data_IF_233124586029
#
_entry.id   IF_233124586029
#
_cell.length_a   1.000
_cell.length_b   1.000
_cell.length_c   1.000
_cell.angle_alpha   90.00
_cell.angle_beta   90.00
_cell.angle_gamma   90.00
#
_symmetry.space_group_name_H-M   'P 1'
#
loop_
_entity.id
_entity.type
_entity.pdbx_description
1 polymer ?
#
# COMPACT_ATOMS: atom_id res chain seq x y z
N UNK A 1 -25.50 1.78 -7.45
CA UNK A 1 -23.73 1.24 -8.03
C UNK A 1 -23.40 2.25 -7.65
N UNK A 2 -22.21 2.20 -6.51
CA UNK A 2 -21.09 2.84 -6.47
C UNK A 2 -19.79 2.36 -7.35
N UNK A 3 -19.54 3.72 -8.39
CA UNK A 3 -18.60 3.16 -9.04
C UNK A 3 -17.18 3.26 -8.28
N UNK A 4 -16.21 2.89 -8.40
CA UNK A 4 -14.89 2.92 -7.86
C UNK A 4 -14.33 3.74 -8.11
N UNK A 5 -13.85 4.80 -7.60
CA UNK A 5 -13.17 6.20 -7.74
C UNK A 5 -11.84 5.99 -7.68
N UNK A 6 -10.75 6.50 -8.23
CA UNK A 6 -9.61 7.01 -8.42
C UNK A 6 -9.29 8.43 -8.53
N UNK A 7 -8.75 8.70 -6.70
CA UNK A 7 -8.77 9.96 -6.39
C UNK A 7 -6.93 10.47 -7.28
N UNK A 8 -7.12 11.55 -7.79
CA UNK A 8 -6.35 12.13 -8.03
C UNK A 8 -5.19 12.70 -7.00
N UNK A 9 -3.87 12.43 -6.72
CA UNK A 9 -2.92 12.35 -5.43
C UNK A 9 -2.04 13.71 -5.81
N UNK A 10 -1.43 14.04 -7.29
CA UNK A 10 -0.37 14.52 -7.14
C UNK A 10 0.01 16.14 -6.86
N UNK A 11 -1.34 16.74 -5.96
CA UNK A 11 -1.02 17.72 -5.81
C UNK A 11 -1.15 17.61 -4.32
N UNK A 12 -0.91 16.57 -3.41
CA UNK A 12 -1.06 16.53 -2.11
C UNK A 12 -0.15 15.56 -1.48
N UNK A 13 -0.08 16.17 -0.21
CA UNK A 13 1.24 15.35 0.58
C UNK A 13 0.69 14.34 1.15
N UNK A 14 0.70 13.02 0.60
CA UNK A 14 0.37 11.85 1.37
C UNK A 14 1.38 10.93 2.08
N UNK A 15 0.92 10.81 3.32
CA UNK A 15 2.02 10.11 4.33
C UNK A 15 1.72 8.64 4.32
N UNK A 16 2.21 7.76 4.10
CA UNK A 16 2.05 6.57 4.53
C UNK A 16 3.21 5.86 5.40
N UNK A 17 2.07 5.01 6.49
CA UNK A 17 2.95 4.44 7.54
C UNK A 17 2.96 2.71 7.18
N UNK A 18 3.76 1.73 7.51
CA UNK A 18 4.25 0.58 6.96
C UNK A 18 4.17 -0.16 8.22
N UNK A 19 3.53 -1.29 8.23
CA UNK A 19 3.83 -2.20 9.63
C UNK A 19 3.72 -3.82 8.22
N UNK A 20 4.60 -4.57 8.89
CA UNK A 20 5.23 -6.13 9.39
C UNK A 20 4.94 -7.31 9.67
N UNK A 21 4.39 -7.78 9.92
CA UNK A 21 4.35 -9.18 10.28
C UNK A 21 4.50 -9.87 9.70
N UNK A 22 4.80 -11.27 9.93
CA UNK A 22 4.88 -12.61 9.25
C UNK A 22 4.15 -13.07 8.30
N UNK A 23 2.27 -12.34 8.61
CA UNK A 23 1.43 -12.98 7.78
C UNK A 23 0.49 -11.59 7.25
N UNK A 24 1.48 -10.61 7.33
CA UNK A 24 0.66 -9.43 6.86
C UNK A 24 1.74 -8.22 6.29
N UNK A 25 0.97 -7.27 5.34
CA UNK A 25 1.56 -5.71 5.54
C UNK A 25 0.56 -5.06 5.64
N UNK A 26 0.58 -4.06 6.68
CA UNK A 26 -0.79 -3.18 6.98
C UNK A 26 -0.17 -1.51 6.01
N UNK A 27 -0.73 -0.77 5.40
CA UNK A 27 -0.55 0.32 4.92
C UNK A 27 -1.56 1.46 5.99
N UNK A 28 -1.12 2.65 6.38
CA UNK A 28 -2.18 3.57 6.83
C UNK A 28 -1.22 4.71 6.29
N UNK A 29 -2.62 5.39 5.13
CA UNK A 29 -2.49 6.62 4.67
C UNK A 29 -2.90 7.84 5.51
N UNK A 30 -2.57 8.75 5.42
CA UNK A 30 -2.81 9.88 6.13
C UNK A 30 -3.23 9.92 7.91
N UNK A 31 -2.46 8.94 8.61
CA UNK A 31 -2.83 8.93 10.18
C UNK A 31 -3.69 7.66 9.93
N UNK A 32 -3.75 6.73 9.26
CA UNK A 32 -4.97 6.16 9.57
C UNK A 32 -6.20 6.44 8.77
N UNK A 33 -6.51 7.56 7.98
CA UNK A 33 -7.79 8.30 7.41
C UNK A 33 -7.93 6.66 6.62
N UNK A 34 -7.11 6.49 5.99
CA UNK A 34 -7.35 4.85 5.22
C UNK A 34 -6.25 3.70 5.95
N UNK A 35 -6.82 2.62 4.91
CA UNK A 35 -5.60 1.62 5.33
C UNK A 35 -6.19 0.47 4.12
N UNK A 36 -4.96 -0.61 4.13
CA UNK A 36 -5.07 -1.35 3.66
C UNK A 36 -4.16 -2.37 4.22
N UNK A 37 -4.75 -3.31 4.17
CA UNK A 37 -4.73 -5.10 4.42
C UNK A 37 -4.17 -5.82 3.63
N UNK A 38 -3.13 -6.38 3.29
CA UNK A 38 -2.47 -7.05 2.22
C UNK A 38 -2.13 -8.83 3.02
N UNK A 39 -3.14 -10.01 3.38
CA UNK A 39 -2.28 -11.22 3.55
C UNK A 39 -1.32 -11.68 2.82
N UNK A 40 -0.09 -12.54 3.32
CA UNK A 40 0.91 -12.79 2.58
C UNK A 40 1.11 -14.02 3.21
N UNK A 41 1.45 -15.17 2.52
CA UNK A 41 1.73 -16.62 2.49
C UNK A 41 2.99 -17.02 1.76
N UNK A 42 3.74 -16.69 2.97
CA UNK A 42 5.73 -17.03 2.45
C UNK A 42 5.54 -19.01 2.65
N UNK A 43 5.70 -19.44 1.41
CA UNK A 43 6.42 -21.01 1.35
C UNK A 43 7.35 -21.03 2.21
N UNK A 44 8.40 -19.87 2.08
CA UNK A 44 9.50 -19.99 3.04
C UNK A 44 9.63 -18.70 3.80
N UNK A 45 9.53 -18.93 4.94
CA UNK A 45 9.59 -17.62 6.01
C UNK A 45 10.69 -17.38 6.49
N UNK A 46 11.86 -18.03 6.15
CA UNK A 46 13.22 -17.26 6.56
C UNK A 46 13.69 -15.92 5.92
N UNK A 47 13.16 -15.56 5.03
CA UNK A 47 13.44 -14.28 4.22
C UNK A 47 12.19 -13.38 3.39
N UNK A 48 12.00 -12.88 3.90
CA UNK A 48 10.79 -11.76 3.60
C UNK A 48 10.89 -10.42 2.85
N UNK A 49 11.43 -10.59 1.75
CA UNK A 49 11.96 -9.09 1.09
C UNK A 49 10.71 -8.92 0.46
N UNK A 50 10.85 -7.60 0.83
CA UNK A 50 9.97 -6.32 -0.04
C UNK A 50 10.38 -5.46 -0.74
N UNK A 51 10.02 -4.65 -1.88
CA UNK A 51 10.24 -4.15 -2.66
C UNK A 51 9.63 -2.64 -3.46
N UNK A 52 9.71 -1.61 -2.83
CA UNK A 52 8.76 -0.76 -2.95
C UNK A 52 9.10 -0.10 -4.47
N UNK A 53 8.85 0.01 -5.61
CA UNK A 53 8.48 1.25 -6.63
C UNK A 53 7.67 2.07 -6.80
N UNK A 54 8.56 2.70 -7.16
CA UNK A 54 7.89 4.06 -7.46
C UNK A 54 7.39 3.83 -9.15
N UNK A 55 5.91 4.24 -9.09
CA UNK A 55 5.26 3.83 -10.35
C UNK A 55 5.54 5.18 -10.89
N UNK A 56 5.49 5.97 -11.94
CA UNK A 56 5.58 6.94 -12.69
C UNK A 56 4.13 6.60 -13.17
N UNK A 57 3.18 7.45 -12.87
CA UNK A 57 1.67 7.63 -13.81
C UNK A 57 1.69 7.64 -14.80
N UNK A 58 1.26 6.68 -15.52
CA UNK A 58 1.46 6.92 -17.31
C UNK A 58 -0.34 7.28 -18.02
N UNK A 59 -0.97 8.05 -17.44
CA UNK A 59 -1.95 8.53 -17.94
C UNK A 59 -1.29 9.63 -18.80
N UNK A 60 -2.06 9.71 -20.59
CA UNK A 60 -2.29 10.45 -21.32
C UNK A 60 -3.45 11.13 -20.95
#
# INVERSE_FOLDING_TARGET
MTEASIANIASQNVSVDIFLDTTSIELFVNKGEESITMRVTAVDQDDLTIKLYELKAVWK
#
